data_IF_972276992171
#
_entry.id   IF_972276992171
#
_cell.length_a   1.000
_cell.length_b   1.000
_cell.length_c   1.000
_cell.angle_alpha   90.00
_cell.angle_beta   90.00
_cell.angle_gamma   90.00
#
_symmetry.space_group_name_H-M   'P 1'
#
loop_
_entity.id
_entity.type
_entity.pdbx_description
1 polymer ?
#
# COMPACT_ATOMS: atom_id res chain seq x y z
N UNK A 1 36.10 -9.03 67.40
CA UNK A 1 35.32 -8.46 66.29
C UNK A 1 36.32 -8.20 65.29
N UNK A 2 36.32 -8.60 64.12
CA UNK A 2 37.10 -8.34 62.64
C UNK A 2 36.33 -7.26 61.98
N UNK A 3 36.35 -6.06 62.31
CA UNK A 3 35.59 -5.06 61.15
C UNK A 3 36.56 -4.91 59.87
N UNK A 4 35.70 -5.78 59.05
CA UNK A 4 36.08 -5.80 57.61
C UNK A 4 36.12 -4.32 57.01
N UNK A 5 36.39 -3.03 57.25
CA UNK A 5 36.37 -1.96 56.23
C UNK A 5 36.87 -2.33 55.01
N UNK A 6 35.43 -2.38 54.34
CA UNK A 6 35.26 -2.39 52.69
C UNK A 6 35.37 -1.40 51.87
N UNK A 7 36.50 -1.52 51.73
CA UNK A 7 37.20 -0.46 51.17
C UNK A 7 36.15 0.02 49.64
N UNK A 8 35.82 1.17 49.66
CA UNK A 8 34.68 1.74 48.66
C UNK A 8 36.31 1.73 47.22
N UNK A 9 35.84 0.77 46.37
CA UNK A 9 36.37 0.61 45.31
C UNK A 9 36.04 1.85 44.45
N UNK A 10 36.67 3.36 44.79
CA UNK A 10 36.89 4.34 44.26
C UNK A 10 36.27 4.29 42.37
N UNK A 11 35.37 4.97 42.07
CA UNK A 11 35.03 4.61 40.72
C UNK A 11 35.55 5.51 39.83
N UNK A 12 35.92 4.78 38.94
CA UNK A 12 37.09 6.00 37.96
C UNK A 12 36.54 6.77 37.00
N UNK A 13 37.32 7.64 36.81
CA UNK A 13 36.38 8.89 35.71
C UNK A 13 36.09 8.04 34.20
N UNK A 14 35.25 8.75 33.35
CA UNK A 14 35.79 8.17 32.35
C UNK A 14 36.94 9.06 31.89
N UNK A 15 37.50 8.12 30.93
CA UNK A 15 39.03 8.62 30.04
C UNK A 15 38.77 8.13 28.75
N UNK A 16 39.66 8.51 27.80
CA UNK A 16 40.11 8.27 26.69
C UNK A 16 39.76 6.57 25.63
N UNK A 17 40.06 6.20 26.91
CA UNK A 17 39.61 4.44 26.70
C UNK A 17 38.07 4.04 26.61
N UNK A 18 37.67 5.01 27.71
CA UNK A 18 35.84 5.18 27.75
C UNK A 18 35.41 5.62 26.51
N UNK A 19 35.58 6.51 26.69
CA UNK A 19 34.92 7.29 24.77
C UNK A 19 35.46 6.71 23.59
N UNK A 20 36.69 5.67 23.72
CA UNK A 20 36.67 4.94 22.60
C UNK A 20 35.77 3.99 22.09
N UNK A 21 35.34 2.90 23.83
CA UNK A 21 34.64 2.08 23.75
C UNK A 21 33.29 2.63 23.10
N UNK A 22 32.60 3.49 23.75
CA UNK A 22 31.10 4.21 23.64
C UNK A 22 31.25 4.67 22.16
N UNK A 23 32.62 5.12 21.29
CA UNK A 23 32.77 5.61 19.98
C UNK A 23 32.28 4.17 19.21
N UNK A 24 33.13 3.22 19.26
CA UNK A 24 33.01 1.85 18.79
C UNK A 24 31.75 1.85 18.67
N UNK A 25 31.69 1.03 19.64
CA UNK A 25 29.56 0.79 19.81
C UNK A 25 29.06 1.70 18.91
N UNK A 26 28.79 3.08 19.49
CA UNK A 26 28.07 4.02 18.43
C UNK A 26 28.17 3.65 17.12
N UNK A 27 29.21 3.86 16.30
CA UNK A 27 29.49 3.25 15.12
C UNK A 27 29.19 2.09 14.53
N UNK A 28 29.43 1.37 15.22
CA UNK A 28 28.51 -0.46 15.37
C UNK A 28 26.67 0.02 14.98
N UNK A 29 26.48 0.70 16.66
CA UNK A 29 24.92 0.78 16.25
C UNK A 29 24.52 1.80 14.99
N UNK A 30 24.81 2.64 14.84
CA UNK A 30 24.52 3.75 13.51
C UNK A 30 24.77 2.54 11.99
N UNK A 31 25.80 1.42 11.87
CA UNK A 31 25.99 0.75 11.08
C UNK A 31 24.60 -0.25 10.74
N UNK A 32 24.77 -0.88 11.88
CA UNK A 32 23.40 -1.88 12.01
C UNK A 32 22.19 -1.13 11.65
N UNK A 33 21.78 -0.13 12.43
CA UNK A 33 20.83 0.87 11.50
C UNK A 33 20.38 1.03 10.37
N UNK A 34 21.61 1.84 9.84
CA UNK A 34 21.74 2.07 8.34
C UNK A 34 22.06 0.34 7.14
N UNK A 35 22.22 -0.47 8.07
CA UNK A 35 21.63 -2.32 6.98
C UNK A 35 20.40 -2.35 7.62
N UNK A 36 19.20 -1.84 9.10
CA UNK A 36 18.05 -2.06 9.29
C UNK A 36 17.03 -1.35 7.98
N UNK A 37 17.48 0.34 7.87
CA UNK A 37 16.58 0.94 7.10
C UNK A 37 16.93 0.61 5.49
N UNK A 38 17.89 0.26 5.35
CA UNK A 38 18.62 -0.18 3.89
C UNK A 38 17.64 -1.83 3.42
N UNK A 39 17.50 -2.33 4.63
CA UNK A 39 17.20 -4.06 4.85
C UNK A 39 15.59 -3.41 4.68
N UNK A 40 15.17 -2.73 5.12
CA UNK A 40 13.55 -2.35 5.56
C UNK A 40 13.03 -1.66 4.08
N UNK A 41 13.79 -0.70 3.52
CA UNK A 41 13.64 -0.31 2.42
C UNK A 41 13.44 -1.04 1.66
N UNK A 42 13.81 -2.15 1.18
CA UNK A 42 14.05 -3.58 0.33
C UNK A 42 12.96 -4.53 0.65
N UNK A 43 11.99 -4.82 2.15
CA UNK A 43 10.79 -5.35 2.28
C UNK A 43 9.94 -4.91 2.63
N UNK A 44 9.08 -4.83 1.20
CA UNK A 44 7.80 -4.04 1.74
C UNK A 44 7.03 -5.09 0.78
N UNK A 45 6.77 -5.82 1.25
CA UNK A 45 6.00 -7.65 0.65
C UNK A 45 4.07 -7.37 0.49
N UNK A 46 4.02 -6.01 0.51
CA UNK A 46 2.80 -5.73 0.49
C UNK A 46 2.46 -6.20 -1.29
N UNK A 47 1.12 -5.66 -1.39
CA UNK A 47 0.25 -5.98 -2.67
C UNK A 47 0.07 -4.36 -2.57
N UNK A 48 0.50 -3.30 -3.44
CA UNK A 48 -0.32 -1.66 -3.56
C UNK A 48 -1.69 -1.71 -4.54
N UNK A 49 -1.65 -2.89 -5.76
CA UNK A 49 -2.97 -2.38 -6.31
C UNK A 49 -2.91 -4.30 -6.94
N UNK A 50 -4.30 -4.10 -7.21
CA UNK A 50 -4.63 -5.36 -7.82
C UNK A 50 -5.79 -4.70 -9.28
N UNK A 51 -5.71 -5.46 -10.53
CA UNK A 51 -6.85 -5.45 -11.38
C UNK A 51 -6.88 -6.76 -12.02
N UNK A 52 -7.89 -6.54 -12.60
CA UNK A 52 -8.55 -7.91 -13.48
C UNK A 52 -8.35 -7.62 -15.00
N UNK A 53 -7.93 -8.16 -16.29
CA UNK A 53 -8.11 -7.70 -17.38
C UNK A 53 -8.75 -8.35 -18.15
N UNK A 54 -8.98 -7.81 -19.32
CA UNK A 54 -10.32 -8.95 -20.28
C UNK A 54 -10.26 -10.32 -20.42
N UNK A 55 -8.81 -10.67 -20.23
CA UNK A 55 -8.85 -11.96 -20.08
C UNK A 55 -8.43 -12.85 -18.92
N UNK A 56 -9.61 -12.17 -17.85
CA UNK A 56 -9.21 -12.64 -16.70
C UNK A 56 -8.02 -13.42 -16.19
N UNK A 57 -7.28 -12.40 -16.58
CA UNK A 57 -5.64 -12.63 -15.93
C UNK A 57 -6.05 -11.50 -14.55
N UNK A 58 -4.92 -12.07 -13.44
CA UNK A 58 -5.21 -11.26 -12.67
C UNK A 58 -3.68 -10.17 -12.41
N UNK A 59 -3.74 -9.24 -12.70
CA UNK A 59 -2.41 -8.32 -12.50
C UNK A 59 -2.09 -7.73 -10.86
N UNK A 60 -0.80 -8.22 -10.58
CA UNK A 60 -0.39 -8.08 -9.20
C UNK A 60 0.36 -7.03 -9.04
N UNK A 61 0.46 -5.81 -8.30
CA UNK A 61 1.31 -4.84 -8.38
C UNK A 61 1.66 -4.79 -7.55
N UNK A 62 3.17 -5.35 -6.90
CA UNK A 62 3.91 -4.49 -5.75
C UNK A 62 4.82 -3.47 -5.71
N UNK A 63 5.65 -3.35 -4.52
CA UNK A 63 5.96 -1.79 -4.55
C UNK A 63 7.43 -1.85 -5.77
N UNK A 64 8.12 -2.98 -6.41
CA UNK A 64 9.27 -3.26 -7.09
C UNK A 64 8.74 -4.41 -8.52
N UNK A 65 7.65 -4.74 -8.33
CA UNK A 65 7.58 -6.21 -9.46
C UNK A 65 6.05 -5.90 -9.75
N UNK A 66 5.87 -6.22 -11.02
CA UNK A 66 4.10 -6.52 -10.88
C UNK A 66 4.30 -8.14 -11.82
N UNK A 67 3.48 -8.85 -10.98
CA UNK A 67 3.12 -10.06 -11.31
C UNK A 67 1.53 -10.24 -11.98
N UNK A 68 1.57 -11.29 -13.28
CA UNK A 68 0.18 -11.77 -13.98
C UNK A 68 0.29 -12.92 -13.97
N UNK A 69 -0.95 -13.39 -13.48
CA UNK A 69 -1.76 -14.44 -13.13
C UNK A 69 -2.90 -14.91 -13.83
N UNK A 70 -3.21 -16.07 -14.45
CA UNK A 70 -4.46 -16.57 -14.69
C UNK A 70 -5.75 -16.56 -13.16
N UNK A 71 -6.68 -16.91 -13.75
CA UNK A 71 -7.83 -16.49 -12.93
C UNK A 71 -8.09 -17.43 -12.35
N UNK A 72 -6.88 -18.48 -12.12
CA UNK A 72 -6.75 -19.75 -11.15
C UNK A 72 -5.29 -19.95 -10.10
N UNK A 73 -4.85 -18.59 -10.91
CA UNK A 73 -3.93 -18.05 -9.73
C UNK A 73 -2.31 -18.57 -9.85
N UNK A 74 -1.91 -19.48 -11.43
CA UNK A 74 -0.99 -19.44 -11.98
C UNK A 74 0.07 -18.34 -12.55
N UNK A 75 1.00 -18.29 -11.94
CA UNK A 75 1.80 -17.15 -12.45
C UNK A 75 2.11 -17.73 -14.44
N UNK A 76 1.86 -16.61 -14.45
CA UNK A 76 1.68 -16.05 -16.46
C UNK A 76 3.33 -15.28 -16.72
N UNK A 77 3.56 -14.06 -15.95
CA UNK A 77 4.56 -13.51 -16.30
C UNK A 77 5.21 -12.63 -14.97
N UNK A 78 5.93 -11.92 -15.14
CA UNK A 78 6.40 -11.02 -13.87
C UNK A 78 7.58 -10.36 -14.63
N UNK A 79 7.82 -8.64 -14.05
CA UNK A 79 8.27 -8.05 -14.97
C UNK A 79 8.88 -6.99 -13.68
N UNK A 80 10.08 -6.55 -13.14
CA UNK A 80 10.68 -5.93 -12.73
C UNK A 80 9.86 -4.23 -12.79
N UNK A 81 9.51 -3.32 -12.19
CA UNK A 81 8.28 -2.21 -12.37
C UNK A 81 10.24 -1.09 -13.08
N UNK A 82 10.92 -1.72 -12.73
CA UNK A 82 12.23 -0.67 -13.30
C UNK A 82 12.28 -1.26 -14.81
N UNK A 83 12.26 -2.69 -14.84
CA UNK A 83 12.41 -3.18 -16.44
C UNK A 83 11.73 -2.20 -17.27
N UNK A 84 9.99 -2.36 -16.80
CA UNK A 84 8.86 -1.74 -17.43
C UNK A 84 8.88 -0.29 -17.50
N UNK A 85 9.86 0.71 -16.81
CA UNK A 85 10.38 1.62 -17.26
C UNK A 85 9.52 2.94 -16.25
N UNK A 86 9.19 1.87 -14.98
CA UNK A 86 8.50 2.65 -14.18
C UNK A 86 8.90 3.37 -12.99
N UNK A 87 8.91 4.45 -12.90
CA UNK A 87 9.41 5.72 -11.49
C UNK A 87 8.46 5.87 -10.56
N UNK A 88 8.96 5.92 -9.60
CA UNK A 88 8.14 6.47 -8.25
C UNK A 88 7.80 5.31 -7.94
N UNK A 89 6.61 5.29 -6.99
CA UNK A 89 5.47 4.23 -5.97
C UNK A 89 4.61 4.11 -6.70
N UNK A 90 4.08 3.04 -7.16
CA UNK A 90 3.06 2.82 -8.05
C UNK A 90 1.84 3.21 -7.01
N UNK A 91 0.93 3.72 -7.81
CA UNK A 91 -0.52 4.17 -6.23
C UNK A 91 -1.59 3.34 -6.42
N UNK A 92 -1.52 3.18 -7.79
CA UNK A 92 -2.89 2.37 -8.09
C UNK A 92 -3.21 1.80 -9.60
N UNK A 93 -3.74 0.95 -9.58
CA UNK A 93 -3.56 0.21 -11.32
C UNK A 93 -5.08 0.40 -11.91
N UNK A 94 -5.31 -0.15 -12.86
CA UNK A 94 -6.57 -0.26 -13.71
C UNK A 94 -6.48 -1.02 -15.28
N UNK A 95 -7.39 -1.65 -15.43
CA UNK A 95 -7.29 -2.88 -16.65
C UNK A 95 -7.71 -1.43 -17.81
N UNK A 96 -7.10 -1.79 -18.90
CA UNK A 96 -7.57 -1.04 -19.97
C UNK A 96 -8.36 -2.23 -21.31
N UNK A 97 -8.75 -3.55 -20.71
CA UNK A 97 -8.60 -4.59 -21.64
C UNK A 97 -7.97 -5.26 -22.19
N UNK A 98 -6.69 -4.90 -23.21
CA UNK A 98 -5.71 -5.67 -23.58
C UNK A 98 -4.58 -5.86 -22.41
N UNK A 99 -4.68 -4.78 -21.45
CA UNK A 99 -3.68 -4.59 -20.86
C UNK A 99 -3.91 -3.86 -19.51
N UNK A 100 -2.88 -2.81 -19.26
CA UNK A 100 -3.10 -2.12 -17.77
C UNK A 100 -3.05 -0.81 -17.55
N UNK A 101 -3.21 -0.02 -16.77
CA UNK A 101 -2.42 1.07 -16.79
C UNK A 101 -2.07 1.45 -15.36
N UNK A 102 -0.76 2.00 -14.91
CA UNK A 102 -0.19 1.82 -13.36
C UNK A 102 -0.15 3.55 -13.18
N UNK A 103 -0.43 4.07 -12.40
CA UNK A 103 -0.53 5.03 -11.81
C UNK A 103 0.65 5.32 -10.55
N UNK A 104 1.70 6.43 -10.90
CA UNK A 104 2.46 6.99 -10.16
C UNK A 104 2.38 8.52 -9.77
N UNK A 105 2.95 9.47 -9.03
CA UNK A 105 2.88 10.93 -8.94
C UNK A 105 2.88 11.46 -9.84
N UNK A 106 3.99 10.63 -10.57
CA UNK A 106 4.26 11.85 -11.78
C UNK A 106 3.76 11.02 -12.97
N UNK A 107 3.85 10.30 -13.33
CA UNK A 107 2.92 9.57 -14.61
C UNK A 107 2.19 8.68 -14.53
N UNK A 108 1.16 8.37 -15.87
CA UNK A 108 0.37 7.09 -15.86
C UNK A 108 1.47 6.11 -16.94
N UNK A 109 1.88 5.04 -16.62
CA UNK A 109 2.25 3.97 -17.35
C UNK A 109 1.19 3.00 -17.70
N UNK A 110 1.06 2.93 -19.20
CA UNK A 110 0.38 1.75 -20.06
C UNK A 110 0.80 0.48 -20.48
N UNK A 111 0.95 -0.30 -19.77
CA UNK A 111 1.54 -1.37 -20.18
C UNK A 111 0.36 -2.30 -21.27
N UNK A 112 0.79 -3.37 -22.70
CA UNK A 112 0.40 -3.91 -23.18
C UNK A 112 0.88 -5.52 -22.15
N UNK A 113 0.23 -6.79 -22.31
CA UNK A 113 0.05 -7.85 -22.01
C UNK A 113 0.71 -9.09 -22.49
N UNK A 114 1.27 -8.77 -23.54
CA UNK A 114 2.22 -9.70 -24.49
C UNK A 114 2.75 -9.11 -25.62
N UNK A 115 4.32 -9.01 -26.07
CA UNK A 115 4.68 -8.68 -24.70
C UNK A 115 4.28 -7.71 -23.95
N UNK A 116 4.67 -7.75 -22.48
CA UNK A 116 4.65 -6.18 -21.48
C UNK A 116 5.73 -5.25 -22.68
N UNK A 117 4.76 -4.10 -22.99
CA UNK A 117 5.34 -2.99 -23.24
C UNK A 117 4.60 -1.86 -22.95
N UNK A 118 6.00 -1.14 -21.97
CA UNK A 118 4.92 0.11 -21.22
C UNK A 118 5.23 1.23 -22.14
N UNK A 119 4.65 2.29 -22.24
CA UNK A 119 4.41 3.54 -22.40
C UNK A 119 4.04 4.59 -21.83
N UNK A 120 5.18 5.66 -21.51
CA UNK A 120 4.72 6.97 -20.24
C UNK A 120 4.09 8.11 -21.00
N UNK A 121 3.26 8.01 -20.15
CA UNK A 121 2.61 9.36 -20.17
C UNK A 121 2.61 10.04 -19.45
N UNK A 122 3.10 11.30 -19.31
CA UNK A 122 3.63 12.33 -18.25
C UNK A 122 1.96 13.33 -17.44
N UNK A 123 2.14 12.94 -16.43
CA UNK A 123 0.57 13.81 -16.06
C UNK A 123 1.29 15.43 -15.80
N UNK A 124 0.05 16.33 -15.80
CA UNK A 124 0.27 17.09 -15.85
C UNK A 124 0.38 18.02 -14.37
N UNK A 125 -0.14 17.88 -13.53
CA UNK A 125 -0.17 17.71 -12.19
C UNK A 125 0.36 16.49 -11.17
N UNK A 126 1.73 16.93 -9.98
CA UNK A 126 1.90 16.42 -9.26
C UNK A 126 0.17 15.82 -8.30
N UNK A 127 0.54 14.20 -8.27
CA UNK A 127 -0.56 13.26 -7.85
C UNK A 127 -0.43 13.63 -6.34
N UNK A 128 -0.76 13.54 -4.45
CA UNK A 128 -0.55 13.09 -3.59
C UNK A 128 -1.16 11.91 -3.24
N UNK A 129 -1.97 11.04 -3.52
CA UNK A 129 -2.60 9.88 -3.47
C UNK A 129 -3.50 9.82 -4.32
N UNK A 130 -3.05 9.04 -5.48
CA UNK A 130 -4.17 8.85 -6.65
C UNK A 130 -4.75 7.40 -6.71
N UNK A 131 -6.17 7.27 -7.11
CA UNK A 131 -6.94 6.26 -7.70
C UNK A 131 -7.26 6.18 -8.75
N UNK A 132 -7.52 5.26 -9.70
CA UNK A 132 -7.70 5.03 -11.70
C UNK A 132 -8.69 3.83 -11.67
N UNK A 133 -9.46 4.85 -12.99
CA UNK A 133 -10.01 3.68 -13.19
C UNK A 133 -10.33 4.13 -14.66
N UNK A 134 -10.54 2.94 -15.58
CA UNK A 134 -10.84 3.55 -17.21
C UNK A 134 -12.37 3.19 -17.53
N UNK A 135 -12.83 3.63 -18.47
CA UNK A 135 -13.88 3.33 -19.38
C UNK A 135 -13.54 2.84 -20.49
N UNK A 136 -13.70 2.16 -21.30
CA UNK A 136 -13.33 1.64 -22.60
C UNK A 136 -14.30 2.19 -23.50
N UNK A 137 -15.41 2.43 -23.19
CA UNK A 137 -16.64 3.05 -23.80
C UNK A 137 -16.85 4.61 -23.99
N UNK A 138 -15.99 5.14 -23.53
CA UNK A 138 -15.72 6.17 -23.21
C UNK A 138 -14.16 7.17 -23.60
N UNK A 139 -13.34 5.94 -23.57
CA UNK A 139 -11.50 5.40 -23.95
C UNK A 139 -11.40 7.34 -22.79
N UNK A 140 -11.93 7.14 -21.51
CA UNK A 140 -11.30 8.17 -20.41
C UNK A 140 -11.16 7.37 -19.10
N UNK A 141 -10.37 8.42 -18.56
CA UNK A 141 -9.80 7.69 -17.39
C UNK A 141 -10.38 8.65 -16.00
N UNK A 142 -10.66 8.03 -14.82
CA UNK A 142 -11.25 8.90 -13.89
C UNK A 142 -9.56 8.90 -12.75
N UNK A 143 -9.12 10.05 -12.40
CA UNK A 143 -7.98 10.06 -11.39
C UNK A 143 -8.77 10.44 -10.40
N UNK A 144 -9.09 10.16 -9.09
CA UNK A 144 -9.29 10.69 -7.97
C UNK A 144 -7.94 10.51 -7.19
N UNK A 145 -7.47 12.26 -6.51
CA UNK A 145 -6.44 12.39 -5.48
C UNK A 145 -7.62 12.84 -4.54
N UNK A 146 -6.71 11.71 -3.21
CA UNK A 146 -7.30 11.99 -2.32
C UNK A 146 -6.58 13.08 -1.26
N UNK A 147 -5.64 13.06 -1.50
CA UNK A 147 -4.80 14.14 -0.82
C UNK A 147 -5.57 15.50 -0.65
N UNK A 148 -6.04 15.84 -1.75
CA UNK A 148 -6.61 17.14 -2.41
C UNK A 148 -8.58 17.21 -2.62
N UNK A 149 -8.88 15.54 -2.07
CA UNK A 149 -10.26 15.89 -2.48
C UNK A 149 -10.71 16.30 -3.77
N UNK A 150 -10.66 15.66 -4.78
CA UNK A 150 -10.57 15.88 -6.01
C UNK A 150 -10.47 14.89 -7.03
N UNK A 151 -11.79 14.97 -8.12
CA UNK A 151 -11.93 14.10 -9.50
C UNK A 151 -11.32 14.34 -10.40
N UNK A 152 -10.62 14.01 -11.26
CA UNK A 152 -10.21 14.40 -12.64
C UNK A 152 -10.66 13.52 -13.36
N UNK A 153 -11.15 13.95 -15.41
CA UNK A 153 -11.17 12.85 -16.16
C UNK A 153 -10.16 13.25 -17.11
N UNK A 154 -9.22 12.10 -17.45
CA UNK A 154 -8.24 12.16 -18.49
C UNK A 154 -8.71 11.53 -19.21
N UNK A 155 -7.99 11.90 -20.46
CA UNK A 155 -8.22 11.56 -21.98
C UNK A 155 -7.52 10.36 -21.84
N UNK A 156 -7.75 9.18 -22.12
CA UNK A 156 -6.61 7.53 -21.73
C UNK A 156 -5.64 7.95 -23.08
N UNK A 157 -5.64 8.18 -24.00
CA UNK A 157 -4.08 8.55 -24.78
C UNK A 157 -3.66 9.45 -24.18
N UNK A 158 -3.50 10.43 -24.38
CA UNK A 158 -2.98 11.73 -23.45
C UNK A 158 -2.64 12.00 -22.46
N UNK A 159 -3.35 11.26 -21.35
CA UNK A 159 -3.17 11.42 -20.17
C UNK A 159 -3.49 12.86 -19.33
N UNK A 160 -4.41 13.91 -20.87
CA UNK A 160 -4.48 15.17 -20.08
C UNK A 160 -5.68 15.23 -19.82
N UNK A 161 -6.02 16.31 -19.03
CA UNK A 161 -7.60 16.59 -18.55
C UNK A 161 -8.20 17.22 -19.67
N UNK A 162 -9.39 16.30 -19.80
CA UNK A 162 -10.68 16.71 -20.49
C UNK A 162 -10.85 18.34 -20.18
N UNK A 163 -11.71 18.62 -20.45
CA UNK A 163 -12.09 20.08 -20.18
C UNK A 163 -13.31 20.10 -19.69
N UNK A 164 -14.23 19.21 -19.97
CA UNK A 164 -15.15 18.38 -18.50
C UNK A 164 -14.64 18.83 -17.28
N UNK A 165 -13.09 18.49 -17.18
CA UNK A 165 -12.48 18.16 -15.81
C UNK A 165 -12.58 19.48 -15.06
N UNK A 166 -13.52 20.06 -14.74
CA UNK A 166 -14.14 20.89 -13.61
C UNK A 166 -14.16 20.40 -12.42
N UNK A 167 -13.38 20.88 -10.97
CA UNK A 167 -13.83 20.58 -10.34
C UNK A 167 -14.94 20.11 -9.75
N UNK A 168 -15.45 18.67 -8.97
CA UNK A 168 -16.50 18.48 -8.87
C UNK A 168 -17.12 19.14 -8.24
N UNK A 169 -18.45 19.56 -8.65
CA UNK A 169 -19.13 20.81 -7.38
C UNK A 169 -19.77 20.38 -6.30
N UNK A 170 -19.22 18.91 -6.20
CA UNK A 170 -19.75 18.17 -5.08
C UNK A 170 -18.60 18.27 -4.52
N UNK A 171 -18.79 18.65 -2.72
CA UNK A 171 -17.78 18.39 -1.57
C UNK A 171 -17.28 17.09 -1.25
N UNK A 172 -16.37 16.46 -2.09
CA UNK A 172 -15.61 15.28 -1.51
C UNK A 172 -15.61 15.18 0.08
N UNK A 173 -14.97 14.42 0.52
CA UNK A 173 -14.11 14.09 1.40
C UNK A 173 -13.63 12.51 1.54
N UNK A 174 -12.16 12.72 1.64
CA UNK A 174 -11.27 11.35 1.51
C UNK A 174 -11.38 10.34 0.03
N UNK A 175 -11.93 10.96 -1.04
CA UNK A 175 -12.59 10.27 -1.75
C UNK A 175 -11.36 9.15 -2.16
N UNK A 176 -11.84 8.36 -3.01
CA UNK A 176 -10.99 6.83 -3.25
C UNK A 176 -11.33 6.00 -4.45
N UNK A 177 -11.33 4.51 -4.53
CA UNK A 177 -11.44 4.59 -5.57
C UNK A 177 -12.23 4.83 -6.89
N UNK A 178 -12.30 5.31 -7.91
CA UNK A 178 -13.29 5.68 -9.08
C UNK A 178 -13.61 4.01 -9.74
N UNK A 179 -14.90 4.34 -9.87
CA UNK A 179 -15.26 3.02 -10.97
C UNK A 179 -16.02 3.48 -11.91
N UNK A 180 -15.99 3.30 -13.37
CA UNK A 180 -16.75 2.76 -14.26
C UNK A 180 -18.02 2.21 -14.26
N UNK A 181 -18.91 2.65 -14.51
CA UNK A 181 -20.19 1.56 -15.01
C UNK A 181 -20.76 2.41 -16.31
N UNK A 182 -21.53 1.64 -16.71
CA UNK A 182 -21.74 1.86 -18.44
C UNK A 182 -22.68 3.45 -18.61
N UNK A 183 -23.33 3.60 -17.16
CA UNK A 183 -24.09 4.82 -17.46
C UNK A 183 -23.38 5.73 -16.50
N UNK A 184 -21.65 5.64 -15.36
CA UNK A 184 -21.87 6.22 -14.33
C UNK A 184 -20.56 6.21 -14.52
N UNK A 185 -20.09 7.22 -13.40
CA UNK A 185 -18.58 7.94 -12.66
C UNK A 185 -19.55 7.02 -11.55
N UNK A 186 -18.67 6.58 -10.78
CA UNK A 186 -18.97 6.03 -9.50
C UNK A 186 -17.89 6.36 -8.30
N UNK A 187 -17.75 6.71 -6.94
CA UNK A 187 -16.67 7.23 -6.46
C UNK A 187 -16.90 7.17 -5.13
N UNK A 188 -15.96 5.82 -4.54
CA UNK A 188 -15.82 5.84 -3.04
C UNK A 188 -15.76 6.87 -1.89
N UNK A 189 -16.52 7.69 -1.45
CA UNK A 189 -16.70 8.97 -0.65
C UNK A 189 -15.83 8.38 0.69
N UNK A 190 -14.85 7.73 1.20
CA UNK A 190 -14.45 7.56 2.21
C UNK A 190 -14.49 7.99 3.37
N UNK A 191 -14.11 9.50 3.53
CA UNK A 191 -14.80 10.47 4.96
C UNK A 191 -16.31 10.81 5.24
N UNK A 192 -16.47 10.43 3.72
CA UNK A 192 -18.31 11.15 3.51
C UNK A 192 -19.33 9.57 4.09
N UNK A 193 -18.75 8.63 3.79
CA UNK A 193 -19.12 7.16 4.47
C UNK A 193 -19.96 6.90 3.15
N UNK A 194 -19.60 7.25 2.30
CA UNK A 194 -20.67 7.20 1.40
C UNK A 194 -20.37 6.44 -0.27
N UNK A 195 -21.05 6.54 -1.46
CA UNK A 195 -20.79 6.00 -2.57
C UNK A 195 -21.68 7.47 -3.41
N UNK A 196 -20.77 7.90 -4.04
CA UNK A 196 -21.46 8.94 -5.40
C UNK A 196 -20.90 8.70 -6.36
N UNK A 197 -22.24 9.50 -6.84
CA UNK A 197 -22.49 8.63 -8.55
C UNK A 197 -22.57 9.91 -9.40
N UNK A 198 -21.71 10.48 -10.77
CA UNK A 198 -21.95 11.49 -11.70
C UNK A 198 -22.62 10.18 -13.03
N UNK A 199 -23.98 10.51 -13.13
CA UNK A 199 -24.83 9.89 -14.20
C UNK A 199 -23.89 10.62 -15.46
N UNK A 200 -24.20 9.60 -16.51
CA UNK A 200 -24.07 9.99 -18.03
C UNK A 200 -24.98 8.85 -18.77
N UNK A 201 -25.33 9.31 -20.16
CA UNK A 201 -25.61 8.41 -20.93
C UNK A 201 -24.57 7.03 -21.00
N UNK A 202 -24.49 5.89 -21.88
CA UNK A 202 -23.49 4.85 -22.33
C UNK A 202 -23.20 5.83 -23.13
N UNK A 203 -21.60 5.54 -23.28
CA UNK A 203 -20.63 6.25 -23.90
C UNK A 203 -20.45 7.96 -24.30
N UNK A 204 -21.56 8.66 -23.52
CA UNK A 204 -21.29 9.92 -23.38
C UNK A 204 -20.27 10.24 -22.56
N UNK A 205 -19.52 11.53 -22.32
CA UNK A 205 -18.56 11.72 -21.71
C UNK A 205 -19.45 12.01 -19.62
N UNK A 206 -18.69 11.83 -19.14
CA UNK A 206 -18.92 12.25 -17.55
C UNK A 206 -19.37 13.98 -17.77
N UNK A 207 -20.25 14.57 -16.70
CA UNK A 207 -20.07 15.85 -16.49
C UNK A 207 -20.42 16.16 -15.14
N UNK A 208 -18.79 16.55 -14.73
CA UNK A 208 -18.43 16.74 -13.21
C UNK A 208 -18.98 18.07 -12.62
N UNK A 209 -19.64 19.21 -13.43
CA UNK A 209 -20.23 20.26 -13.15
C UNK A 209 -21.61 20.05 -12.70
N UNK A 210 -22.39 18.43 -12.99
CA UNK A 210 -23.18 18.29 -12.06
C UNK A 210 -23.08 17.71 -10.65
N UNK A 211 -24.03 17.86 -9.69
CA UNK A 211 -23.80 17.22 -8.77
C UNK A 211 -24.22 15.51 -8.67
N UNK A 212 -23.31 15.17 -7.92
CA UNK A 212 -23.13 13.89 -7.76
C UNK A 212 -24.22 13.18 -6.50
N UNK A 213 -25.15 12.44 -7.11
CA UNK A 213 -25.94 11.06 -6.36
C UNK A 213 -25.41 10.46 -5.57
N UNK A 214 -25.71 10.70 -4.01
CA UNK A 214 -25.41 9.18 -3.23
C UNK A 214 -26.19 8.22 -3.39
N UNK A 215 -25.32 7.32 -4.07
CA UNK A 215 -26.26 6.29 -4.30
C UNK A 215 -26.37 4.63 -3.50
N UNK A 216 -25.26 4.87 -2.25
CA UNK A 216 -25.23 4.05 -1.53
C UNK A 216 -24.93 4.75 0.37
N UNK A 217 -25.22 4.86 0.99
CA UNK A 217 -24.94 4.93 2.54
C UNK A 217 -24.27 3.70 3.44
N UNK A 218 -22.54 3.76 3.68
CA UNK A 218 -21.84 3.14 3.78
C UNK A 218 -21.95 3.11 5.81
N UNK A 219 -22.08 1.54 6.70
CA UNK A 219 -21.72 1.75 7.76
C UNK A 219 -20.34 1.88 8.26
N UNK A 220 -19.63 1.38 7.35
CA UNK A 220 -17.87 1.87 7.48
C UNK A 220 -17.65 2.89 6.43
N UNK A 221 -16.10 3.27 6.57
CA UNK A 221 -15.39 4.29 5.59
C UNK A 221 -15.68 3.24 4.00
N UNK A 222 -16.00 3.20 2.92
CA UNK A 222 -15.75 2.89 1.76
C UNK A 222 -14.52 2.58 1.08
N UNK A 223 -13.62 2.29 1.04
CA UNK A 223 -12.12 2.75 0.42
C UNK A 223 -12.89 2.30 -0.96
N UNK A 224 -12.68 0.92 -1.33
CA UNK A 224 -12.99 0.19 -2.68
C UNK A 224 -14.46 -0.33 -2.88
N UNK A 225 -14.83 -0.44 -4.66
CA UNK A 225 -16.14 -0.54 -4.52
C UNK A 225 -16.07 -1.27 -5.74
N UNK A 226 -17.31 -2.24 -5.99
CA UNK A 226 -17.55 -2.81 -7.77
C UNK A 226 -18.92 -3.69 -7.39
N UNK A 227 -19.43 -3.48 -8.69
CA UNK A 227 -20.47 -3.87 -9.30
C UNK A 227 -20.71 -5.30 -8.55
N UNK A 228 -21.53 -5.84 -7.89
CA UNK A 228 -22.13 -7.01 -7.68
C UNK A 228 -22.75 -7.67 -9.00
N UNK A 229 -22.48 -9.31 -8.82
CA UNK A 229 -23.24 -9.61 -9.73
C UNK A 229 -25.08 -9.79 -9.75
N UNK A 230 -25.70 -9.90 -8.67
CA UNK A 230 -26.66 -10.06 -7.85
C UNK A 230 -27.53 -8.31 -8.30
N UNK A 231 -26.84 -7.34 -9.40
CA UNK A 231 -27.36 -5.79 -8.77
C UNK A 231 -27.30 -5.22 -7.77
N UNK A 232 -25.93 -5.06 -7.51
CA UNK A 232 -25.84 -4.38 -6.37
C UNK A 232 -24.22 -3.91 -5.90
N UNK A 233 -24.11 -3.55 -4.84
CA UNK A 233 -22.01 -3.30 -4.74
C UNK A 233 -21.52 -4.29 -3.56
N UNK A 234 -20.42 -4.68 -4.04
CA UNK A 234 -19.29 -5.37 -3.45
C UNK A 234 -18.89 -4.00 -2.82
N UNK A 235 -18.05 -3.24 -1.48
CA UNK A 235 -17.63 -2.69 -0.96
C UNK A 235 -15.87 -3.06 -0.12
N UNK A 236 -15.41 -2.73 -0.42
CA UNK A 236 -14.07 -3.00 0.75
C UNK A 236 -13.98 -1.63 1.73
N UNK A 237 -15.00 -2.09 2.91
CA UNK A 237 -15.12 -0.96 3.71
C UNK A 237 -13.26 -1.56 5.24
N UNK A 238 -12.71 -0.33 5.67
CA UNK A 238 -12.21 -0.42 6.23
C UNK A 238 -11.98 0.71 7.34
N UNK A 239 -11.67 0.61 8.39
CA UNK A 239 -11.94 1.73 9.21
C UNK A 239 -11.13 3.02 9.11
N UNK A 240 -11.03 3.58 10.18
CA UNK A 240 -10.37 4.70 10.14
C UNK A 240 -9.12 4.41 10.18
N UNK A 241 -8.20 3.30 10.74
CA UNK A 241 -7.51 2.69 10.72
C UNK A 241 -7.50 1.12 9.67
N UNK A 242 -6.98 1.17 8.63
CA UNK A 242 -7.38 -0.18 7.38
C UNK A 242 -6.76 -0.91 8.25
N UNK A 243 -6.70 -1.50 9.70
CA UNK A 243 -6.53 -2.68 10.26
C UNK A 243 -8.03 -3.54 10.77
N UNK A 244 -8.17 -4.46 10.12
CA UNK A 244 -9.17 -5.12 9.82
C UNK A 244 -10.45 -5.28 8.94
N UNK A 245 -10.02 -4.83 7.74
CA UNK A 245 -11.29 -4.54 7.09
C UNK A 245 -12.15 -5.46 6.56
N UNK A 246 -13.06 -5.04 6.12
CA UNK A 246 -14.47 -6.11 5.62
C UNK A 246 -14.47 -5.65 4.09
N UNK A 247 -15.49 -7.00 3.57
CA UNK A 247 -16.32 -6.84 2.17
C UNK A 247 -17.79 -6.79 2.80
N UNK A 248 -18.81 -5.64 2.03
CA UNK A 248 -19.87 -5.72 3.11
C UNK A 248 -20.31 -5.59 1.21
N UNK A 249 -21.85 -6.60 1.28
CA UNK A 249 -22.56 -6.74 -0.01
C UNK A 249 -23.46 -5.75 0.10
N UNK A 250 -24.01 -4.99 -0.81
CA UNK A 250 -24.79 -3.97 -0.42
C UNK A 250 -26.13 -4.51 -1.77
N UNK A 251 -27.18 -4.62 -1.25
CA UNK A 251 -28.44 -4.40 -2.20
C UNK A 251 -29.59 -3.52 -2.11
N UNK A 252 -30.34 -2.91 -2.99
CA UNK A 252 -31.51 -1.93 -2.67
C UNK A 252 -30.99 -1.19 -1.85
N UNK A 253 -29.82 -0.78 -1.84
CA UNK A 253 -29.62 0.26 -0.77
C UNK A 253 -29.27 0.30 0.70
N UNK A 254 -29.04 -1.48 0.74
CA UNK A 254 -29.35 -1.80 2.39
C UNK A 254 -27.85 -3.13 2.33
N UNK A 255 -27.71 -3.21 3.26
CA UNK A 255 -26.14 -3.98 3.95
C UNK A 255 -26.93 -5.96 3.88
N UNK A 256 -26.64 -6.43 2.88
CA UNK A 256 -26.73 -8.09 2.88
C UNK A 256 -25.94 -9.07 3.58
N UNK A 257 -24.93 -8.65 3.74
CA UNK A 257 -23.63 -9.52 4.45
C UNK A 257 -22.34 -8.48 4.43
N UNK A 258 -21.46 -9.11 5.02
CA UNK A 258 -20.18 -8.31 5.86
C UNK A 258 -19.65 -9.60 6.22
N UNK A 259 -18.45 -9.50 5.14
CA UNK A 259 -17.28 -10.39 5.65
C UNK A 259 -15.89 -9.53 6.05
N UNK A 260 -15.40 -10.26 7.24
CA UNK A 260 -13.64 -9.83 7.49
C UNK A 260 -12.91 -10.45 6.40
N UNK A 261 -12.43 -9.22 6.03
CA UNK A 261 -11.09 -9.57 5.20
C UNK A 261 -10.07 -10.64 5.06
N UNK A 262 -9.82 -10.50 6.82
CA UNK A 262 -8.76 -11.21 7.70
C UNK A 262 -7.54 -10.60 7.31
N UNK A 263 -7.19 -9.40 6.11
CA UNK A 263 -6.32 -8.76 6.12
C UNK A 263 -5.72 -7.71 6.80
N UNK A 264 -4.39 -7.49 7.00
CA UNK A 264 -3.66 -6.16 7.46
C UNK A 264 -3.84 -5.17 6.34
N UNK A 265 -4.56 -4.15 6.79
CA UNK A 265 -4.40 -2.88 5.73
C UNK A 265 -4.96 -3.21 4.13
N UNK A 266 -6.03 -3.77 3.65
CA UNK A 266 -6.58 -4.13 2.70
C UNK A 266 -6.86 -2.72 1.57
N UNK A 267 -5.84 -2.42 0.52
CA UNK A 267 -6.24 -1.38 -0.29
C UNK A 267 -6.52 -1.69 -1.76
N UNK A 268 -6.75 -2.96 -1.90
CA UNK A 268 -7.42 -3.21 -3.48
C UNK A 268 -8.39 -4.43 -3.19
N UNK A 269 -9.45 -4.07 -4.00
CA UNK A 269 -10.55 -4.94 -4.66
C UNK A 269 -10.88 -4.89 -5.98
N UNK A 270 -10.47 -6.52 -6.48
CA UNK A 270 -11.17 -6.78 -7.75
C UNK A 270 -12.21 -8.21 -7.91
N UNK A 271 -13.10 -8.04 -8.82
CA UNK A 271 -13.60 -9.19 -9.11
C UNK A 271 -13.09 -10.02 -10.58
N UNK A 272 -12.73 -11.25 -10.20
CA UNK A 272 -12.85 -12.44 -11.72
C UNK A 272 -13.99 -12.24 -12.37
N UNK A 273 -14.09 -12.99 -14.17
CA UNK A 273 -15.35 -13.15 -14.38
C UNK A 273 -16.28 -14.43 -14.10
N UNK A 274 -15.53 -14.80 -13.59
CA UNK A 274 -16.40 -16.32 -12.64
C UNK A 274 -16.76 -15.44 -11.26
N UNK A 275 -16.22 -14.64 -10.64
CA UNK A 275 -17.75 -13.56 -9.77
C UNK A 275 -16.75 -14.45 -8.21
N UNK A 276 -15.38 -14.17 -8.48
CA UNK A 276 -14.16 -14.41 -7.39
C UNK A 276 -13.90 -13.01 -7.03
N UNK A 277 -13.71 -12.36 -5.89
CA UNK A 277 -13.52 -11.10 -5.22
C UNK A 277 -11.76 -11.69 -4.76
N UNK A 278 -11.30 -10.78 -5.49
CA UNK A 278 -9.32 -10.41 -5.12
C UNK A 278 -9.46 -9.90 -3.93
N UNK A 279 -8.38 -10.00 -2.97
CA UNK A 279 -8.21 -8.78 -2.09
C UNK A 279 -6.90 -8.45 -1.61
N UNK A 280 -6.44 -7.32 -2.13
CA UNK A 280 -4.47 -7.39 -1.60
C UNK A 280 -4.55 -6.58 0.01
N UNK A 281 -3.58 -6.25 0.52
CA UNK A 281 -3.13 -5.55 1.78
C UNK A 281 -1.61 -4.93 1.71
N UNK A 282 -1.67 -4.08 2.16
CA UNK A 282 -0.54 -3.38 1.92
C UNK A 282 0.88 -3.95 2.78
N UNK A 283 0.03 -4.76 4.05
CA UNK A 283 1.10 -5.56 4.60
C UNK A 283 1.05 -6.98 4.45
N UNK A 284 0.58 -7.33 3.64
CA UNK A 284 -0.08 -8.92 3.33
C UNK A 284 0.44 -9.17 2.40
N UNK A 285 1.62 -10.34 2.30
CA UNK A 285 2.02 -10.82 1.02
C UNK A 285 1.07 -11.90 0.34
N UNK A 286 0.07 -11.99 0.43
CA UNK A 286 -0.84 -13.08 0.02
C UNK A 286 -2.28 -11.93 -0.74
N UNK A 287 -2.84 -12.65 -2.03
CA UNK A 287 -3.88 -12.00 -2.40
C UNK A 287 -4.50 -12.94 -2.09
N UNK A 288 -6.11 -12.47 -1.41
CA UNK A 288 -7.08 -13.64 -0.58
C UNK A 288 -8.21 -13.36 -1.73
N UNK A 289 -8.92 -14.40 -2.27
CA UNK A 289 -10.06 -14.92 -2.40
C UNK A 289 -11.15 -15.23 -1.59
N UNK A 290 -12.36 -14.41 -1.72
CA UNK A 290 -13.41 -14.21 -1.53
C UNK A 290 -14.28 -15.41 -2.07
N UNK A 291 -15.05 -16.58 -2.07
CA UNK A 291 -16.15 -16.64 -2.94
C UNK A 291 -17.06 -17.31 -2.03
N UNK A 292 -18.50 -16.20 -2.69
CA UNK A 292 -19.71 -16.62 -1.85
C UNK A 292 -19.81 -15.99 -1.01
N UNK A 293 -19.00 -14.92 0.02
CA UNK A 293 -19.42 -14.60 1.50
C UNK A 293 -18.51 -15.34 2.19
N UNK A 294 -17.67 -15.96 2.10
CA UNK A 294 -16.44 -16.91 3.17
C UNK A 294 -15.36 -16.28 3.05
N UNK A 295 -14.37 -16.00 3.50
CA UNK A 295 -13.00 -16.47 3.33
C UNK A 295 -12.31 -17.84 2.51
N UNK A 296 -11.86 -17.43 1.59
CA UNK A 296 -11.65 -18.02 0.42
C UNK A 296 -10.27 -18.64 0.51
N UNK A 297 -9.77 -19.23 -0.15
CA UNK A 297 -8.16 -19.95 -0.22
C UNK A 297 -7.05 -18.60 -0.86
N UNK A 298 -6.03 -18.78 -0.64
CA UNK A 298 -5.18 -17.70 -0.97
C UNK A 298 -4.85 -18.07 -2.60
N UNK A 299 -4.91 -16.99 -3.05
CA UNK A 299 -4.56 -17.43 -4.98
C UNK A 299 -4.00 -17.55 -5.33
N UNK A 300 -2.50 -16.98 -4.59
CA UNK A 300 -1.12 -17.88 -5.42
C UNK A 300 -0.64 -19.12 -4.72
N UNK A 301 -0.85 -19.64 -6.22
CA UNK A 301 -0.91 -21.32 -5.92
C UNK A 301 0.84 -21.70 -5.91
N UNK A 302 1.40 -22.58 -4.87
CA UNK A 302 2.56 -22.72 -4.62
C UNK A 302 3.34 -23.67 -5.81
N UNK A 303 3.17 -24.11 -6.63
CA UNK A 303 3.69 -24.81 -7.47
C UNK A 303 3.97 -23.35 -8.84
N UNK A 304 3.40 -22.47 -9.21
CA UNK A 304 4.13 -21.73 -9.52
C UNK A 304 5.01 -20.71 -8.35
N UNK A 305 5.19 -20.70 -7.51
CA UNK A 305 5.37 -20.49 -6.49
C UNK A 305 7.28 -20.33 -5.94
N UNK A 306 7.62 -21.09 -6.61
CA UNK A 306 9.25 -21.05 -6.34
C UNK A 306 9.98 -19.72 -6.18
N UNK A 307 9.81 -19.01 -7.52
CA UNK A 307 10.16 -17.64 -7.97
C UNK A 307 9.22 -16.39 -6.81
N UNK A 308 8.06 -16.83 -6.88
CA UNK A 308 7.30 -15.85 -5.62
C UNK A 308 7.58 -16.03 -4.15
N UNK A 309 7.69 -17.35 -4.00
CA UNK A 309 7.94 -17.93 -2.70
C UNK A 309 9.71 -17.22 -2.47
N UNK A 310 10.37 -17.49 -3.23
CA UNK A 310 11.74 -17.18 -3.19
C UNK A 310 11.88 -15.54 -3.10
N UNK A 311 11.25 -14.74 -3.67
CA UNK A 311 11.03 -13.40 -3.31
C UNK A 311 10.73 -12.90 -1.93
N UNK A 312 9.52 -13.84 -2.15
CA UNK A 312 8.74 -13.37 -0.60
C UNK A 312 9.68 -14.03 0.64
N UNK A 313 10.29 -15.09 0.62
CA UNK A 313 11.28 -15.92 1.61
C UNK A 313 13.00 -15.49 1.61
N UNK A 314 13.29 -14.98 0.57
CA UNK A 314 14.45 -13.45 0.71
C UNK A 314 13.83 -12.43 1.67
N UNK A 315 12.28 -12.14 1.43
CA UNK A 315 11.45 -10.70 2.37
C UNK A 315 11.84 -11.25 4.18
N UNK A 316 11.29 -12.45 3.79
CA UNK A 316 11.48 -13.01 5.06
C UNK A 316 13.10 -12.95 6.05
N UNK A 317 13.92 -13.66 5.06
CA UNK A 317 14.92 -14.17 5.53
C UNK A 317 15.73 -12.45 5.99
N UNK A 318 15.38 -11.80 5.16
CA UNK A 318 15.90 -9.90 5.05
C UNK A 318 15.41 -9.33 6.56
N UNK A 319 13.70 -9.94 6.61
CA UNK A 319 13.06 -9.53 8.01
C UNK A 319 13.83 -9.90 9.34
N UNK A 320 14.02 -11.28 9.34
CA UNK A 320 14.55 -11.71 10.39
C UNK A 320 15.74 -10.39 10.43
N UNK A 321 16.92 -10.76 9.61
CA UNK A 321 18.11 -10.22 9.65
C UNK A 321 17.77 -8.49 9.81
N UNK A 322 16.67 -7.72 9.63
CA UNK A 322 16.68 -5.86 9.80
C UNK A 322 16.18 -6.44 11.44
N UNK A 323 15.35 -7.29 11.91
CA UNK A 323 14.84 -7.62 13.02
C UNK A 323 16.35 -7.68 14.07
N UNK A 324 16.66 -8.53 13.59
CA UNK A 324 18.18 -8.82 14.44
C UNK A 324 19.21 -7.74 14.40
N UNK A 325 19.13 -7.35 13.63
CA UNK A 325 19.60 -5.76 12.95
C UNK A 325 19.88 -4.48 14.01
N UNK A 326 17.99 -4.46 14.39
CA UNK A 326 18.05 -3.76 14.86
C UNK A 326 17.65 -3.98 16.66
N UNK A 327 17.65 -5.19 17.26
CA UNK A 327 17.80 -5.96 18.64
C UNK A 327 19.73 -5.78 18.86
N UNK A 328 20.63 -6.18 17.46
CA UNK A 328 21.69 -6.25 18.05
C UNK A 328 22.63 -4.66 18.08
N UNK A 329 21.70 -3.70 17.25
CA UNK A 329 21.94 -2.11 17.62
C UNK A 329 21.58 -2.00 18.79
N UNK A 330 20.14 -2.50 19.03
CA UNK A 330 19.84 -1.93 20.99
C UNK A 330 21.09 -2.38 21.65
N UNK A 331 21.49 -3.85 21.82
CA UNK A 331 22.66 -4.28 22.64
C UNK A 331 23.50 -3.61 22.32
N UNK A 332 24.14 -3.05 21.41
CA UNK A 332 25.36 -2.41 21.51
C UNK A 332 25.13 -0.83 21.93
N UNK A 333 23.63 -0.14 22.20
CA UNK A 333 23.54 0.82 23.13
C UNK A 333 23.83 0.68 24.42
N UNK A 334 24.03 -0.94 25.11
CA UNK A 334 23.33 -0.97 26.18
C UNK A 334 24.58 -1.23 26.62
N UNK A 335 25.17 -2.36 26.05
CA UNK A 335 26.67 -3.35 26.72
C UNK A 335 27.19 -2.48 27.10
N UNK A 336 27.61 -1.83 26.45
CA UNK A 336 29.07 -0.79 26.44
C UNK A 336 29.03 0.06 27.54
N UNK A 337 27.75 0.55 28.11
CA UNK A 337 27.03 1.18 29.63
C UNK A 337 27.59 -0.08 31.03
N UNK A 338 27.00 -0.99 30.45
CA UNK A 338 27.32 -1.80 31.09
C UNK A 338 28.13 -2.51 31.68
N UNK A 339 29.07 -2.76 30.58
CA UNK A 339 30.17 -3.32 30.57
C UNK A 339 31.68 -1.68 31.27
N UNK A 340 31.19 -0.79 31.22
CA UNK A 340 31.90 0.37 31.86
C UNK A 340 31.68 0.66 32.92
N UNK A 341 30.74 0.08 33.34
CA UNK A 341 29.71 -0.14 35.19
C UNK A 341 30.58 -1.11 35.71
N UNK A 342 30.76 -2.28 34.80
CA UNK A 342 31.48 -3.38 35.07
C UNK A 342 32.74 -3.11 35.59
N UNK A 343 33.35 -2.36 34.59
CA UNK A 343 35.06 -1.62 34.86
C UNK A 343 35.22 -0.85 35.75
N UNK A 344 34.20 -0.44 36.73
CA UNK A 344 34.17 0.40 37.80
C UNK A 344 33.64 1.79 37.38
N UNK A 345 33.95 1.82 36.05
CA UNK A 345 33.82 3.50 35.54
C UNK A 345 32.77 4.02 36.67
N UNK A 346 32.56 5.82 36.41
CA UNK A 346 31.17 6.37 36.93
C UNK A 346 30.49 6.90 36.22
N UNK A 347 29.36 6.56 35.34
CA UNK A 347 28.62 7.07 34.28
C UNK A 347 27.91 8.21 34.86
N UNK A 348 27.81 8.79 36.31
CA UNK A 348 26.92 9.63 36.28
C UNK A 348 27.68 10.90 36.31
N UNK A 349 29.24 10.81 35.53
CA UNK A 349 29.85 12.07 35.50
C UNK A 349 29.55 12.60 34.08
N UNK A 350 28.81 11.66 33.47
CA UNK A 350 28.89 12.05 31.87
C UNK A 350 26.98 12.74 31.83
N UNK A 351 26.40 12.76 32.81
CA UNK A 351 25.44 13.12 33.36
C UNK A 351 25.26 15.11 34.00
N UNK A 352 26.25 14.58 34.62
CA UNK A 352 26.35 16.21 35.59
C UNK A 352 27.38 17.03 34.78
N UNK A 353 27.88 17.24 33.85
CA UNK A 353 28.95 17.98 32.98
C UNK A 353 27.81 19.12 31.82
N UNK A 354 26.81 19.12 32.43
CA UNK A 354 25.66 19.82 31.79
C UNK A 354 24.78 21.42 32.73
N UNK A 355 25.06 20.77 34.04
CA UNK A 355 24.13 21.41 35.07
C UNK A 355 25.16 22.23 35.74
N UNK A 356 26.73 22.85 35.00
CA UNK A 356 27.32 24.09 35.99
C UNK A 356 27.91 24.91 34.86
N UNK A 357 27.44 25.03 33.79
CA UNK A 357 27.58 25.96 33.15
C UNK A 357 26.34 27.40 32.64
N UNK A 358 26.31 27.97 33.81
CA UNK A 358 25.83 29.65 33.79
C UNK A 358 26.74 29.98 34.23
#
# INVERSE_FOLDING_TARGET
MNGKTSAARGKRPLDARAYLIVGIAWLAAAALLGVRFWASGRIDPGFLALTVDAQDRVWAIAKNQVFVTDGDGALLESAALEELKVSGVVLDATSLGDGIALLTREQLVKCSAAPVACRRIPLEEEIQDGKIAYSAARDELALVDNGRDIVHLLDAVTGKRKSSSIEATTPLNRPNKPIFTSAALVVANTGGHALLKWSSRPGTPIDLSTAATQILRTKAQPYYAVPDRDGGWLVLESGSMLANGSVARYGNGKTSSTVPTGLNDPVSLATTSRGAVLLAGLDDRAIRIMNDGAPGRTFLRPDAAATVERHFSAGESFGKTSFMAGVAAAISFLAPLLLLTLLGYNLNQAVGARAGSD
#
